data_IF_950133294737
#
_entry.id   IF_950133294737
#
_cell.length_a   1.000
_cell.length_b   1.000
_cell.length_c   1.000
_cell.angle_alpha   90.00
_cell.angle_beta   90.00
_cell.angle_gamma   90.00
#
_symmetry.space_group_name_H-M   'P 1'
#
loop_
_entity.id
_entity.type
_entity.pdbx_description
1 polymer ?
#
# COMPACT_ATOMS: atom_id res chain seq x y z
N UNK A 1 31.96 -9.16 -21.34
CA UNK A 1 30.81 -8.56 -20.28
C UNK A 1 30.26 -7.54 -20.99
N UNK A 2 28.86 -7.54 -21.88
CA UNK A 2 28.39 -6.43 -22.17
C UNK A 2 27.51 -5.63 -21.39
N UNK A 3 28.05 -4.25 -21.24
CA UNK A 3 27.08 -3.09 -20.29
C UNK A 3 25.74 -3.50 -20.87
N UNK A 4 25.16 -3.69 -19.71
CA UNK A 4 23.44 -3.60 -20.00
C UNK A 4 23.28 -1.96 -20.01
N UNK A 5 22.90 -1.55 -21.12
CA UNK A 5 22.27 -0.49 -21.59
C UNK A 5 21.09 0.02 -20.53
N UNK A 6 21.54 0.56 -19.33
CA UNK A 6 20.43 1.15 -18.59
C UNK A 6 19.46 1.83 -19.11
N UNK A 7 18.22 0.46 -19.37
CA UNK A 7 16.72 0.81 -19.85
C UNK A 7 16.02 2.26 -19.09
N UNK A 8 15.87 3.52 -19.61
CA UNK A 8 15.59 4.30 -18.51
C UNK A 8 13.87 3.94 -18.52
N UNK A 9 13.28 4.05 -16.78
CA UNK A 9 12.46 3.45 -16.59
C UNK A 9 11.11 4.19 -17.19
N UNK A 10 9.71 3.77 -17.89
CA UNK A 10 8.97 4.57 -18.49
C UNK A 10 8.46 5.43 -17.04
N UNK A 11 8.48 7.11 -17.68
CA UNK A 11 7.39 7.75 -17.08
C UNK A 11 6.47 8.43 -17.30
N UNK A 12 5.70 9.38 -16.75
CA UNK A 12 4.61 10.07 -17.08
C UNK A 12 4.18 11.39 -16.33
N UNK A 13 3.73 12.34 -16.40
CA UNK A 13 3.50 14.17 -16.05
C UNK A 13 2.98 13.73 -14.75
N UNK A 14 3.60 13.81 -13.26
CA UNK A 14 2.88 13.83 -12.36
C UNK A 14 2.94 14.83 -11.90
N UNK A 15 1.35 15.63 -11.31
CA UNK A 15 1.13 16.47 -10.05
C UNK A 15 1.37 16.48 -9.15
N UNK A 16 2.23 15.22 -8.93
CA UNK A 16 2.30 15.10 -7.37
C UNK A 16 3.88 14.75 -7.02
N UNK A 17 4.64 15.83 -5.89
CA UNK A 17 5.95 15.49 -5.89
C UNK A 17 5.85 15.02 -4.41
N UNK A 18 6.98 14.03 -4.17
CA UNK A 18 6.89 13.14 -2.86
C UNK A 18 8.49 13.00 -2.68
N UNK A 19 8.96 13.34 -1.59
CA UNK A 19 10.39 12.88 -1.29
C UNK A 19 10.38 11.49 -1.11
N UNK A 20 9.13 10.69 -0.71
CA UNK A 20 9.34 8.97 -0.22
C UNK A 20 9.24 7.92 -0.91
N UNK A 21 8.40 8.68 -2.69
CA UNK A 21 7.96 7.82 -3.58
C UNK A 21 7.80 8.34 -4.69
N UNK A 22 8.28 7.76 -5.76
CA UNK A 22 8.38 8.48 -6.93
C UNK A 22 7.16 8.47 -7.88
N UNK A 23 6.33 9.51 -8.12
CA UNK A 23 5.08 9.36 -8.64
C UNK A 23 5.24 9.50 -10.03
N UNK A 24 6.42 9.66 -10.67
CA UNK A 24 6.62 10.41 -12.02
C UNK A 24 6.46 8.69 -13.12
N UNK A 25 6.90 7.77 -12.08
CA UNK A 25 6.92 6.48 -12.75
C UNK A 25 5.76 6.11 -13.60
N UNK A 26 5.48 5.88 -14.70
CA UNK A 26 4.32 5.08 -15.54
C UNK A 26 4.05 3.80 -15.31
N UNK A 27 3.58 3.89 -13.96
CA UNK A 27 2.99 2.49 -13.04
C UNK A 27 2.33 1.35 -14.16
N UNK A 28 1.37 2.12 -14.82
CA UNK A 28 0.68 1.17 -16.03
C UNK A 28 1.58 0.00 -16.93
N UNK A 29 3.10 0.65 -16.81
CA UNK A 29 4.06 0.19 -17.72
C UNK A 29 4.85 -0.73 -17.23
N UNK A 30 5.00 -0.77 -15.78
CA UNK A 30 5.83 -1.46 -15.07
C UNK A 30 4.97 -2.72 -14.46
N UNK A 31 5.78 -3.46 -14.68
CA UNK A 31 5.80 -5.07 -14.08
C UNK A 31 6.84 -5.07 -12.65
N UNK A 32 6.22 -5.15 -11.30
CA UNK A 32 7.28 -4.43 -10.53
C UNK A 32 7.91 -6.07 -10.03
N UNK A 33 6.75 -6.77 -10.31
CA UNK A 33 8.11 -8.30 -9.86
C UNK A 33 8.68 -8.82 -10.70
N UNK A 34 8.78 -7.95 -11.92
CA UNK A 34 10.26 -8.00 -13.15
C UNK A 34 11.14 -7.34 -13.15
N UNK A 35 10.77 -5.84 -12.49
CA UNK A 35 11.84 -4.70 -12.37
C UNK A 35 11.27 -4.42 -10.75
N UNK A 36 12.04 -5.25 -10.01
CA UNK A 36 11.68 -4.69 -8.24
C UNK A 36 13.25 -3.67 -8.10
N UNK A 37 13.94 -3.05 -8.97
CA UNK A 37 15.09 -2.41 -8.36
C UNK A 37 14.51 -0.85 -8.89
N UNK A 38 13.03 -0.95 -9.73
CA UNK A 38 12.37 0.41 -9.26
C UNK A 38 11.37 0.70 -8.50
N UNK A 39 10.93 -0.44 -7.49
CA UNK A 39 10.20 -0.23 -6.06
C UNK A 39 10.73 0.45 -5.07
N UNK A 40 10.12 1.28 -4.45
CA UNK A 40 10.30 2.12 -3.38
C UNK A 40 9.81 1.73 -2.35
N UNK A 41 10.23 1.94 -1.28
CA UNK A 41 8.96 1.43 0.15
C UNK A 41 8.62 2.73 0.56
N UNK A 42 7.47 2.92 0.00
CA UNK A 42 6.76 4.34 0.29
C UNK A 42 5.88 3.70 1.79
N UNK A 43 5.81 4.91 2.63
CA UNK A 43 5.02 5.47 3.86
C UNK A 43 3.97 4.78 3.67
N UNK A 44 3.61 4.29 4.95
CA UNK A 44 2.43 3.67 5.06
C UNK A 44 1.38 2.75 4.00
N UNK A 45 0.70 3.42 3.49
CA UNK A 45 0.00 3.00 2.21
C UNK A 45 0.06 3.42 0.99
N UNK A 46 1.40 4.50 0.74
CA UNK A 46 1.59 4.72 -0.61
C UNK A 46 1.98 4.16 -1.44
N UNK A 47 1.75 3.53 -2.70
CA UNK A 47 2.05 3.09 -3.85
C UNK A 47 0.90 1.72 -3.74
N UNK A 48 0.17 1.59 -2.86
CA UNK A 48 -0.52 0.30 -2.34
C UNK A 48 -1.46 -0.05 -3.17
N UNK A 49 -2.26 1.58 -4.39
CA UNK A 49 -2.93 1.03 -5.70
C UNK A 49 -2.12 1.29 -6.61
N UNK A 50 -0.88 1.03 -6.98
CA UNK A 50 -0.27 0.81 -7.94
C UNK A 50 0.48 0.36 -8.67
N UNK A 51 1.51 -0.81 -7.41
CA UNK A 51 1.96 -1.43 -7.49
C UNK A 51 1.35 -2.94 -8.58
N UNK A 52 1.91 -2.23 -9.80
CA UNK A 52 1.35 -3.94 -10.68
C UNK A 52 2.03 -5.38 -10.55
N UNK A 53 2.50 -6.54 -10.73
CA UNK A 53 1.25 -7.15 -10.60
C UNK A 53 -0.13 -7.16 -9.42
N UNK A 54 0.65 -6.80 -8.22
CA UNK A 54 0.13 -7.28 -6.96
C UNK A 54 -1.01 -6.42 -6.70
N UNK A 55 -1.59 -5.06 -7.12
CA UNK A 55 -2.64 -4.69 -7.16
C UNK A 55 -3.56 -5.49 -7.21
N UNK A 56 -3.49 -6.04 -8.93
CA UNK A 56 -4.27 -6.53 -9.50
C UNK A 56 -4.88 -8.13 -8.80
N UNK A 57 -3.61 -8.52 -7.99
CA UNK A 57 -3.84 -10.04 -7.57
C UNK A 57 -4.52 -9.64 -5.79
N UNK A 58 -4.26 -8.86 -5.30
CA UNK A 58 -4.86 -8.28 -3.89
C UNK A 58 -6.00 -7.62 -3.78
N UNK A 59 -6.26 -6.72 -4.36
CA UNK A 59 -7.29 -5.35 -4.92
C UNK A 59 -8.57 -6.16 -5.02
N UNK A 60 -9.05 -7.43 -5.56
CA UNK A 60 -10.52 -8.22 -5.76
C UNK A 60 -10.49 -8.95 -4.34
N UNK A 61 -9.62 -9.37 -3.56
CA UNK A 61 -10.07 -9.94 -2.43
C UNK A 61 -10.27 -8.80 -1.01
N UNK A 62 -9.79 -7.49 -1.38
CA UNK A 62 -10.36 -6.01 -0.37
C UNK A 62 -11.57 -5.63 -0.25
N UNK A 63 -12.09 -6.18 1.07
CA UNK A 63 -13.90 -6.01 1.52
C UNK A 63 -13.67 -5.51 3.04
N UNK A 64 -14.53 -4.93 3.49
CA UNK A 64 -14.53 -4.36 5.20
C UNK A 64 -16.24 -4.14 4.82
N UNK A 65 -17.18 -4.03 4.14
CA UNK A 65 -18.47 -3.93 4.01
C UNK A 65 -19.04 -4.38 5.65
N UNK A 66 -18.97 -5.63 6.24
CA UNK A 66 -19.38 -6.06 7.73
C UNK A 66 -18.02 -6.79 7.94
N UNK A 67 -18.45 -7.32 9.32
CA UNK A 67 -17.49 -8.39 10.05
C UNK A 67 -17.00 -9.51 9.00
N UNK A 68 -18.16 -10.21 8.66
CA UNK A 68 -17.69 -11.58 8.10
C UNK A 68 -17.15 -11.06 6.68
N UNK A 69 -17.40 -10.27 6.02
CA UNK A 69 -16.17 -9.58 4.79
C UNK A 69 -14.75 -9.07 5.24
N UNK A 70 -14.69 -8.56 5.83
CA UNK A 70 -13.33 -8.05 6.59
C UNK A 70 -12.80 -9.66 7.22
N UNK A 71 -13.43 -10.42 8.11
CA UNK A 71 -12.85 -11.60 8.35
C UNK A 71 -12.12 -12.54 7.27
N UNK A 72 -12.65 -12.50 6.20
CA UNK A 72 -12.25 -13.36 4.82
C UNK A 72 -11.36 -12.60 3.84
N UNK A 73 -11.56 -11.71 4.04
CA UNK A 73 -10.64 -10.05 3.54
C UNK A 73 -9.29 -10.33 3.89
N UNK A 74 -9.46 -10.13 5.26
CA UNK A 74 -7.88 -9.83 6.01
C UNK A 74 -7.21 -11.10 5.89
N UNK A 75 -7.95 -12.55 6.40
CA UNK A 75 -7.09 -13.94 5.80
C UNK A 75 -6.64 -13.86 4.81
N UNK A 76 -7.97 -13.36 3.61
CA UNK A 76 -7.47 -13.87 2.08
C UNK A 76 -5.71 -13.00 2.08
N UNK A 77 -6.11 -11.84 2.18
CA UNK A 77 -4.94 -11.33 2.07
C UNK A 77 -3.58 -11.65 3.24
N UNK A 78 -3.96 -11.75 4.34
CA UNK A 78 -2.71 -12.38 5.08
C UNK A 78 -2.00 -13.70 4.48
N UNK A 79 -2.89 -14.57 4.21
CA UNK A 79 -2.67 -15.78 3.05
C UNK A 79 -1.53 -15.04 1.56
N UNK A 80 -2.06 -14.41 1.26
CA UNK A 80 -0.68 -14.05 -0.18
C UNK A 80 0.03 -13.50 0.76
N UNK A 81 0.30 -13.01 1.94
CA UNK A 81 1.49 -12.24 2.20
C UNK A 81 2.92 -13.12 2.32
N UNK A 82 2.05 -14.41 3.50
CA UNK A 82 2.33 -15.51 3.33
C UNK A 82 3.20 -16.39 2.11
N UNK A 83 2.48 -16.24 1.35
CA UNK A 83 2.78 -17.28 -0.21
C UNK A 83 3.54 -16.25 -0.61
N UNK A 84 3.57 -14.96 -0.35
CA UNK A 84 4.79 -13.90 -1.76
C UNK A 84 6.11 -13.69 -1.03
N UNK A 85 6.08 -14.31 0.95
CA UNK A 85 7.66 -13.97 1.88
C UNK A 85 8.06 -15.47 1.44
N UNK A 86 7.18 -16.88 1.05
CA UNK A 86 7.65 -18.22 0.82
C UNK A 86 7.97 -18.26 -0.45
N UNK A 87 7.77 -17.54 -1.72
CA UNK A 87 8.21 -17.39 -2.85
C UNK A 87 9.75 -16.30 -2.76
N UNK A 88 9.71 -15.73 -1.50
CA UNK A 88 11.18 -14.40 -1.12
C UNK A 88 10.46 -13.36 -2.38
N UNK A 89 9.27 -13.20 -2.53
CA UNK A 89 8.66 -12.01 -3.01
C UNK A 89 8.39 -10.70 -2.52
N UNK A 90 9.52 -10.04 -2.19
CA UNK A 90 9.25 -9.22 -1.06
C UNK A 90 7.71 -8.26 -1.30
N UNK A 91 8.06 -7.26 -2.57
CA UNK A 91 7.33 -6.24 -2.99
C UNK A 91 5.70 -7.01 -3.05
N UNK A 92 5.60 -8.44 -3.47
CA UNK A 92 3.94 -8.77 -3.22
C UNK A 92 4.14 -9.05 -1.59
N UNK A 93 4.79 -9.28 -0.70
CA UNK A 93 4.40 -9.28 0.76
C UNK A 93 4.13 -7.67 1.41
N UNK A 94 4.98 -6.64 1.38
CA UNK A 94 4.53 -5.34 1.29
C UNK A 94 3.64 -5.02 1.00
N UNK A 95 3.30 -5.35 -0.52
CA UNK A 95 1.91 -4.76 -0.90
C UNK A 95 0.83 -5.27 -0.21
N UNK A 96 0.65 -6.90 0.09
CA UNK A 96 -0.09 -7.40 0.75
C UNK A 96 -0.43 -6.59 2.63
N UNK A 97 0.72 -6.32 3.09
CA UNK A 97 0.90 -6.22 4.33
C UNK A 97 0.09 -4.24 4.27
N UNK A 98 0.48 -3.59 3.23
CA UNK A 98 -0.04 -2.38 2.71
C UNK A 98 -1.44 -2.25 2.89
N UNK A 99 -2.29 -3.32 2.20
CA UNK A 99 -3.59 -3.71 1.72
C UNK A 99 -4.34 -3.82 3.24
N UNK A 100 -3.50 -4.45 4.04
CA UNK A 100 -4.34 -5.03 5.19
C UNK A 100 -4.19 -3.38 6.21
N UNK A 101 -3.20 -2.96 5.94
CA UNK A 101 -3.17 -1.47 6.68
C UNK A 101 -4.35 -0.73 6.48
N UNK A 102 -4.60 -0.64 4.94
CA UNK A 102 -5.50 0.33 4.03
C UNK A 102 -6.96 -0.46 4.88
N UNK A 103 -6.80 -1.76 4.57
CA UNK A 103 -8.22 -2.37 5.56
C UNK A 103 -8.10 -1.75 6.64
N UNK A 104 -7.41 -1.65 7.25
CA UNK A 104 -8.01 -1.29 9.18
C UNK A 104 -8.08 0.49 9.00
N UNK A 105 -7.22 1.48 8.14
CA UNK A 105 -7.95 2.35 7.99
C UNK A 105 -8.84 3.20 7.32
N UNK A 106 -9.32 2.50 6.68
CA UNK A 106 -10.47 3.03 5.75
C UNK A 106 -11.73 2.62 6.78
N UNK A 107 -11.42 1.17 7.15
CA UNK A 107 -12.29 0.77 8.50
C UNK A 107 -12.48 1.72 9.34
N UNK A 108 -11.54 2.08 10.02
CA UNK A 108 -11.80 2.96 11.01
C UNK A 108 -12.57 4.39 10.52
N UNK A 109 -11.71 4.72 9.59
CA UNK A 109 -12.03 5.93 8.90
C UNK A 109 -13.82 6.10 8.79
N UNK A 110 -13.97 5.21 7.97
CA UNK A 110 -16.01 5.18 7.61
C UNK A 110 -16.56 4.56 9.35
N UNK A 111 -16.03 4.09 10.57
CA UNK A 111 -16.65 4.11 11.81
C UNK A 111 -16.73 5.70 12.30
N UNK A 112 -15.86 6.17 12.03
CA UNK A 112 -15.54 7.56 12.58
C UNK A 112 -16.58 8.32 11.79
N UNK A 113 -17.07 7.97 10.98
CA UNK A 113 -17.52 9.29 9.26
C UNK A 113 -18.23 8.62 8.64
N UNK A 114 -19.57 9.08 8.93
CA UNK A 114 -20.69 8.39 7.87
C UNK A 114 -19.82 8.52 6.26
N UNK A 115 -20.13 7.35 5.00
CA UNK A 115 -19.92 7.72 4.24
C UNK A 115 -18.20 8.11 4.03
N UNK A 116 -17.41 8.07 4.89
CA UNK A 116 -15.84 8.00 4.84
C UNK A 116 -15.51 9.28 4.36
N UNK A 117 -16.42 10.73 4.39
CA UNK A 117 -15.78 11.90 4.30
C UNK A 117 -15.16 12.19 5.67
N UNK A 118 -13.98 12.29 5.75
CA UNK A 118 -13.07 12.83 6.64
C UNK A 118 -12.87 14.77 6.81
N UNK A 119 -12.88 14.90 5.85
CA UNK A 119 -12.05 16.52 5.28
C UNK A 119 -13.34 17.14 4.87
N UNK A 120 -13.62 18.47 5.35
CA UNK A 120 -14.56 19.63 4.09
C UNK A 120 -14.13 19.75 3.23
N UNK A 121 -14.67 19.96 1.84
CA UNK A 121 -14.06 20.73 0.99
C UNK A 121 -13.22 19.62 -0.18
N UNK A 122 -13.40 19.30 -1.49
CA UNK A 122 -13.00 18.64 -2.11
C UNK A 122 -11.18 18.64 -2.06
N UNK A 123 -10.14 17.48 -2.25
CA UNK A 123 -9.21 16.94 -2.26
C UNK A 123 -8.30 18.12 -3.36
N UNK A 124 -7.67 18.96 -2.77
CA UNK A 124 -6.68 19.96 -3.81
C UNK A 124 -6.48 19.47 -5.30
N UNK A 125 -6.34 20.17 -6.13
CA UNK A 125 -6.07 19.07 -7.93
C UNK A 125 -4.97 18.78 -8.09
N UNK A 126 -3.46 19.63 -7.22
CA UNK A 126 -2.35 18.59 -7.38
C UNK A 126 -1.94 17.53 -6.13
N UNK A 127 -2.86 17.48 -5.20
CA UNK A 127 -2.83 16.60 -4.01
C UNK A 127 -3.54 15.11 -4.73
N UNK A 128 -4.18 15.90 -5.54
CA UNK A 128 -5.63 14.30 -5.95
C UNK A 128 -4.61 12.85 -5.98
N UNK A 129 -5.01 11.92 -5.20
CA UNK A 129 -4.16 10.49 -5.29
C UNK A 129 -3.35 10.74 -4.30
N UNK A 130 -3.10 11.35 -3.74
CA UNK A 130 -2.86 11.51 -1.92
C UNK A 130 -3.24 11.33 -0.69
N UNK A 131 -3.39 10.27 0.03
CA UNK A 131 -3.37 10.46 1.42
C UNK A 131 -3.65 11.77 1.97
N UNK A 132 -4.64 12.22 2.69
CA UNK A 132 -3.95 13.08 4.00
C UNK A 132 -4.78 14.63 3.89
N UNK A 133 -4.49 15.29 4.72
CA UNK A 133 -6.02 16.81 4.64
C UNK A 133 -6.10 17.69 3.94
N UNK A 134 -4.34 17.79 3.27
CA UNK A 134 -3.98 19.10 2.81
C UNK A 134 -4.52 20.42 2.62
N UNK A 135 -4.54 20.89 3.76
CA UNK A 135 -5.13 22.17 4.29
C UNK A 135 -6.41 22.33 4.41
N UNK A 136 -7.50 21.33 4.05
CA UNK A 136 -8.37 20.64 4.74
C UNK A 136 -9.03 20.36 6.56
N UNK A 137 -9.73 21.29 6.91
CA UNK A 137 -10.07 21.08 8.36
C UNK A 137 -11.22 19.17 8.26
N UNK A 138 -10.43 19.04 9.39
CA UNK A 138 -11.59 17.53 9.87
C UNK A 138 -12.69 17.30 10.28
N UNK A 139 -13.76 16.99 9.52
CA UNK A 139 -15.44 17.02 10.27
C UNK A 139 -15.24 16.35 11.68
N UNK A 140 -16.30 16.97 12.42
CA UNK A 140 -16.65 16.41 13.43
C UNK A 140 -16.97 14.76 13.06
N UNK A 141 -16.35 13.75 14.20
CA UNK A 141 -16.82 12.31 14.29
C UNK A 141 -18.42 12.21 14.50
N UNK A 142 -18.68 11.32 13.23
CA UNK A 142 -20.05 10.24 13.99
C UNK A 142 -19.95 9.58 15.03
N UNK A 143 -21.35 9.28 15.51
CA UNK A 143 -21.33 8.08 16.23
C UNK A 143 -20.44 7.11 15.48
N UNK A 144 -19.94 6.16 16.35
CA UNK A 144 -19.33 5.24 15.86
C UNK A 144 -20.06 4.00 15.26
N UNK A 145 -19.67 3.81 13.92
CA UNK A 145 -20.26 2.61 13.52
C UNK A 145 -19.88 1.29 14.05
N UNK A 146 -20.71 0.55 14.79
CA UNK A 146 -19.86 -0.68 15.41
C UNK A 146 -19.58 -2.13 14.64
N UNK A 147 -20.22 -2.11 13.56
CA UNK A 147 -19.52 -2.80 12.16
C UNK A 147 -18.26 -2.60 11.70
N UNK A 148 -18.77 -1.25 11.38
CA UNK A 148 -17.24 -0.88 10.69
C UNK A 148 -15.87 -0.95 12.18
N UNK A 149 -15.89 -0.13 13.17
CA UNK A 149 -15.07 -0.91 14.44
C UNK A 149 -14.53 -1.93 14.32
N UNK A 150 -15.75 -3.19 14.24
CA UNK A 150 -14.98 -4.57 14.28
C UNK A 150 -14.11 -4.49 12.95
N UNK A 151 -14.32 -4.78 12.02
CA UNK A 151 -13.94 -4.66 10.64
C UNK A 151 -12.22 -3.97 10.46
N UNK A 152 -12.54 -2.73 11.67
CA UNK A 152 -11.34 -2.04 11.60
C UNK A 152 -10.48 -2.93 12.67
N UNK A 153 -10.91 -3.50 13.74
CA UNK A 153 -9.92 -4.36 14.62
C UNK A 153 -9.61 -5.47 13.98
N UNK A 154 -10.31 -6.12 13.07
CA UNK A 154 -9.74 -7.19 12.56
C UNK A 154 -8.83 -7.39 11.36
N UNK A 155 -9.01 -6.32 10.58
CA UNK A 155 -7.68 -5.63 9.70
C UNK A 155 -6.45 -5.29 10.36
N UNK A 156 -6.55 -4.77 12.05
CA UNK A 156 -5.74 -4.15 12.69
C UNK A 156 -4.43 -5.33 13.33
N UNK A 157 -5.53 -6.57 13.62
CA UNK A 157 -4.75 -7.70 14.25
C UNK A 157 -3.85 -8.26 13.37
N UNK A 158 -4.75 -8.71 11.48
CA UNK A 158 -3.41 -9.12 10.42
C UNK A 158 -2.53 -8.43 10.28
N UNK A 159 -2.83 -6.97 9.88
CA UNK A 159 -1.98 -5.70 9.74
C UNK A 159 -0.86 -5.80 10.80
N UNK A 160 -0.89 -5.98 12.07
CA UNK A 160 0.12 -5.54 13.09
C UNK A 160 1.33 -7.58 13.25
N UNK A 161 0.36 -8.68 12.99
CA UNK A 161 1.01 -9.60 12.36
C UNK A 161 2.07 -9.82 11.25
N UNK A 162 1.50 -9.18 9.86
CA UNK A 162 2.44 -8.83 8.95
C UNK A 162 3.66 -8.11 9.11
N UNK A 163 3.07 -7.03 9.64
CA UNK A 163 4.44 -5.96 10.05
C UNK A 163 5.61 -6.46 11.09
N UNK A 164 4.72 -7.23 11.82
CA UNK A 164 5.65 -7.24 13.08
C UNK A 164 6.37 -9.06 12.62
N UNK A 165 5.99 -9.48 11.16
CA UNK A 165 6.33 -10.93 10.89
C UNK A 165 8.04 -11.34 10.56
N UNK A 166 8.69 -11.99 11.32
CA UNK A 166 10.06 -12.26 11.31
C UNK A 166 11.03 -12.16 9.78
N UNK A 167 9.83 -12.67 9.13
CA UNK A 167 10.72 -13.00 7.68
C UNK A 167 10.03 -11.47 6.86
N UNK A 168 9.35 -10.99 7.06
CA UNK A 168 8.78 -9.59 6.36
C UNK A 168 9.91 -8.78 6.78
N UNK A 169 10.40 -8.68 8.25
CA UNK A 169 11.45 -8.06 8.65
C UNK A 169 12.88 -8.21 7.57
N UNK A 170 13.17 -9.35 8.03
CA UNK A 170 14.37 -10.02 7.29
C UNK A 170 14.70 -9.54 5.85
N UNK A 171 13.37 -9.94 5.35
CA UNK A 171 13.17 -9.60 3.44
C UNK A 171 13.24 -8.55 2.65
N UNK A 172 12.43 -7.08 4.15
CA UNK A 172 12.81 -5.99 4.07
C UNK A 172 14.18 -5.33 4.19
N UNK A 173 14.86 -5.69 5.23
CA UNK A 173 16.05 -5.32 4.99
C UNK A 173 17.09 -5.59 3.82
N UNK A 174 16.61 -7.08 3.87
CA UNK A 174 17.62 -7.48 2.57
C UNK A 174 17.65 -6.74 1.12
N UNK A 175 15.83 -6.49 0.99
CA UNK A 175 15.55 -5.59 -0.23
C UNK A 175 16.02 -4.05 -0.34
N UNK A 176 15.81 -3.48 1.26
CA UNK A 176 16.62 -1.81 1.05
C UNK A 176 18.12 -1.87 0.76
N UNK A 177 18.73 -3.17 1.61
CA UNK A 177 20.16 -2.91 1.10
C UNK A 177 20.20 -3.82 -0.61
N UNK A 178 19.40 -4.41 -1.44
CA UNK A 178 20.14 -4.28 -2.43
C UNK A 178 19.26 -2.78 -3.33
N UNK A 179 18.52 -2.45 -2.76
CA UNK A 179 18.29 -0.94 -3.60
C UNK A 179 19.60 -0.12 -3.04
N UNK A 180 20.05 -0.07 -2.24
CA UNK A 180 21.17 0.90 -1.94
C UNK A 180 22.57 0.83 -2.72
N UNK A 181 22.91 -0.98 -3.41
CA UNK A 181 23.58 -1.17 -3.92
C UNK A 181 23.51 -0.87 -5.44
N UNK A 182 22.22 -1.18 -5.85
CA UNK A 182 21.75 -0.26 -7.24
C UNK A 182 22.30 0.96 -7.92
N UNK A 183 21.94 1.65 -6.10
CA UNK A 183 22.10 3.49 -6.01
C UNK A 183 23.70 3.81 -6.25
N UNK A 184 24.47 3.09 -5.57
CA UNK A 184 25.47 2.90 -5.26
C UNK A 184 26.07 2.60 -6.31
N UNK A 185 26.07 1.95 -7.48
CA UNK A 185 26.70 1.33 -8.76
C UNK A 185 26.50 2.37 -9.97
N UNK A 186 25.75 3.42 -9.67
CA UNK A 186 24.74 4.10 -11.45
C UNK A 186 24.79 5.72 -10.72
#
# INVERSE_FOLDING_TARGET
>A
MKSSAKVTPPKRPSRVVSNSFDYSLDFAKINFRKRPELYRIGRGEQGVLLVEPYKSEILPHWRFADEAKAQASSEKIYQLFLDYLKQEDFIGADMARKFLQMGFTRARRYANHKGGKKYDGPVPEDKKGLSGAHGRSELPRNQEDPVKAAAAKIFKQKWDKAKNHPEYLQQKQKFQDFIEQQSATG
#
